data_IF_899836992240
#
_entry.id   IF_899836992240
#
_cell.length_a   1.000
_cell.length_b   1.000
_cell.length_c   1.000
_cell.angle_alpha   90.00
_cell.angle_beta   90.00
_cell.angle_gamma   90.00
#
_symmetry.space_group_name_H-M   'P 1'
#
loop_
_entity.id
_entity.type
_entity.pdbx_description
1 polymer ?
#
# COMPACT_ATOMS: atom_id res chain seq x y z
N UNK A 1 -27.50 -5.01 15.29
CA UNK A 1 -25.73 -4.37 14.27
C UNK A 1 -24.84 -5.08 15.55
N UNK A 2 -24.73 -6.15 15.45
CA UNK A 2 -23.01 -6.70 15.74
C UNK A 2 -22.08 -6.32 14.87
N UNK A 3 -21.72 -4.87 14.82
CA UNK A 3 -20.31 -4.90 14.35
C UNK A 3 -19.43 -5.85 14.07
N UNK A 4 -19.47 -6.92 13.80
CA UNK A 4 -18.59 -8.15 14.07
C UNK A 4 -16.51 -7.40 14.41
N UNK A 5 -16.41 -7.61 15.62
CA UNK A 5 -15.36 -6.60 15.94
C UNK A 5 -14.08 -7.71 15.36
N UNK A 6 -14.26 -8.71 15.01
CA UNK A 6 -12.76 -9.47 14.54
C UNK A 6 -12.66 -9.00 12.48
N UNK A 7 -14.59 -9.14 12.03
CA UNK A 7 -14.07 -8.25 10.54
C UNK A 7 -13.32 -6.78 10.57
N UNK A 8 -13.77 -6.10 11.47
CA UNK A 8 -13.08 -4.66 11.69
C UNK A 8 -11.57 -4.58 11.77
N UNK A 9 -11.06 -5.79 12.73
CA UNK A 9 -9.88 -5.56 13.16
C UNK A 9 -8.52 -6.42 11.79
N UNK A 10 -9.42 -7.38 11.65
CA UNK A 10 -8.93 -7.73 10.43
C UNK A 10 -8.66 -6.76 9.22
N UNK A 11 -9.67 -5.97 8.86
CA UNK A 11 -9.45 -5.05 7.71
C UNK A 11 -8.97 -4.35 8.16
N UNK A 12 -8.79 -3.97 9.63
CA UNK A 12 -7.62 -2.81 9.78
C UNK A 12 -6.31 -3.22 9.98
N UNK A 13 -5.32 -4.81 10.09
CA UNK A 13 -4.55 -5.13 9.83
C UNK A 13 -4.53 -5.10 8.44
N UNK A 14 -4.93 -5.18 7.67
CA UNK A 14 -4.90 -5.30 5.89
C UNK A 14 -4.48 -3.75 5.49
N UNK A 15 -5.25 -3.18 6.44
CA UNK A 15 -4.92 -1.39 5.80
C UNK A 15 -3.86 -1.01 6.23
N UNK A 16 -3.69 -1.50 7.40
CA UNK A 16 -1.64 -1.20 7.96
C UNK A 16 -0.69 -1.90 7.57
N UNK A 17 -0.51 -3.32 7.30
CA UNK A 17 0.09 -3.75 6.49
C UNK A 17 0.12 -3.27 4.94
N UNK A 18 -0.74 -2.45 3.79
CA UNK A 18 -0.76 -1.63 3.02
C UNK A 18 -0.14 -0.47 3.02
N UNK A 19 -0.37 -0.09 4.26
CA UNK A 19 0.11 1.43 4.35
C UNK A 19 1.83 1.13 4.17
N UNK A 20 2.24 0.36 5.20
CA UNK A 20 3.57 0.12 5.48
C UNK A 20 4.42 -0.12 4.31
N UNK A 21 3.55 -1.28 3.27
CA UNK A 21 4.00 -1.57 2.01
C UNK A 21 3.98 -0.29 1.26
N UNK A 22 3.20 0.62 0.95
CA UNK A 22 2.73 1.78 0.23
C UNK A 22 4.22 2.09 0.17
N UNK A 23 4.81 2.78 2.00
CA UNK A 23 5.80 3.74 2.22
C UNK A 23 7.26 3.24 2.10
N UNK A 24 7.12 1.61 1.68
CA UNK A 24 8.74 1.37 1.84
C UNK A 24 8.59 0.40 0.97
N UNK A 25 7.83 0.30 -0.15
CA UNK A 25 7.50 -0.35 -1.38
C UNK A 25 8.44 0.49 -2.51
N UNK A 26 8.77 1.57 -2.51
CA UNK A 26 9.31 2.32 -3.67
C UNK A 26 11.07 2.08 -3.11
N UNK A 27 11.54 2.19 -1.83
CA UNK A 27 12.62 2.19 -1.49
C UNK A 27 13.08 0.06 -2.09
N UNK A 28 12.28 -0.18 -1.46
CA UNK A 28 12.69 -1.80 -1.76
C UNK A 28 12.62 -2.19 -3.34
N UNK A 29 12.03 -1.74 -4.40
CA UNK A 29 12.28 -1.63 -5.58
C UNK A 29 12.87 -0.97 -6.71
N UNK A 30 13.54 0.58 -5.54
CA UNK A 30 14.67 0.86 -6.36
C UNK A 30 16.14 -0.24 -5.92
N UNK A 31 16.48 -0.30 -4.64
CA UNK A 31 17.54 -1.22 -3.94
C UNK A 31 17.22 -2.22 -5.10
N UNK A 32 16.39 -2.95 -5.25
CA UNK A 32 16.19 -3.91 -6.22
C UNK A 32 16.67 -4.11 -7.23
N UNK A 33 16.81 -3.30 -8.12
CA UNK A 33 17.20 -2.72 -9.60
C UNK A 33 18.63 -2.93 -9.53
N UNK A 34 19.79 -2.57 -8.17
CA UNK A 34 20.49 -2.97 -8.65
C UNK A 34 21.10 -4.49 -8.23
N UNK A 35 22.13 -5.28 -9.11
CA UNK A 35 22.67 -6.41 -9.58
C UNK A 35 22.69 -7.59 -8.02
N UNK A 36 23.41 -6.75 -7.09
CA UNK A 36 23.52 -7.48 -5.83
C UNK A 36 22.24 -7.07 -4.80
N UNK A 37 21.20 -6.22 -4.62
CA UNK A 37 20.23 -6.61 -4.07
C UNK A 37 18.79 -7.16 -4.89
N UNK A 38 18.99 -7.56 -6.11
CA UNK A 38 17.76 -8.23 -6.62
C UNK A 38 16.87 -9.07 -5.73
N UNK A 39 17.15 -9.47 -4.15
CA UNK A 39 15.92 -10.10 -3.76
C UNK A 39 15.08 -9.33 -3.06
N UNK A 40 15.27 -7.81 -2.82
CA UNK A 40 14.48 -6.65 -2.51
C UNK A 40 13.80 -6.44 -3.40
N UNK A 41 14.06 -6.85 -4.50
CA UNK A 41 12.88 -6.00 -5.98
C UNK A 41 12.02 -7.04 -5.56
N UNK A 42 11.93 -8.39 -4.88
CA UNK A 42 10.52 -9.21 -4.70
C UNK A 42 9.63 -8.31 -3.82
N UNK A 43 9.97 -8.12 -2.79
CA UNK A 43 10.02 -7.56 -1.90
C UNK A 43 9.07 -5.98 -1.97
N UNK A 44 9.63 -5.13 -3.07
CA UNK A 44 9.17 -3.87 -3.40
C UNK A 44 7.86 -4.13 -4.63
N UNK A 45 7.65 -5.26 -5.26
CA UNK A 45 7.24 -5.76 -6.26
C UNK A 45 5.74 -6.44 -5.03
N UNK A 46 6.05 -7.40 -4.23
CA UNK A 46 4.85 -7.98 -3.88
C UNK A 46 3.68 -6.53 -2.84
N UNK A 47 4.60 -5.25 -2.34
CA UNK A 47 4.30 -4.16 -1.59
C UNK A 47 3.21 -3.92 -2.53
N UNK A 48 3.93 -3.59 -4.26
CA UNK A 48 2.78 -2.78 -5.09
C UNK A 48 1.58 -3.98 -4.92
N UNK A 49 1.83 -5.22 -5.08
CA UNK A 49 0.61 -5.84 -5.40
C UNK A 49 -0.37 -5.58 -3.90
N UNK A 50 0.20 -5.81 -2.88
CA UNK A 50 -0.87 -5.44 -1.92
C UNK A 50 -1.67 -4.19 -2.20
N UNK A 51 -0.76 -2.79 -2.53
CA UNK A 51 -1.11 -1.84 -2.42
C UNK A 51 -2.44 -1.82 -4.02
N UNK A 52 -2.10 -2.40 -5.10
CA UNK A 52 -3.09 -2.55 -5.79
C UNK A 52 -4.41 -3.87 -5.54
N UNK A 53 -4.30 -4.55 -4.53
CA UNK A 53 -5.57 -5.12 -3.97
C UNK A 53 -5.95 -4.51 -2.98
N UNK A 54 -5.80 -3.56 -2.14
CA UNK A 54 -5.99 -2.45 -1.50
C UNK A 54 -6.86 -1.77 -2.10
N UNK A 55 -6.36 -0.90 -3.13
CA UNK A 55 -6.90 0.22 -4.45
C UNK A 55 -7.96 -0.64 -4.87
N UNK A 56 -8.24 -2.06 -5.07
CA UNK A 56 -9.65 -2.68 -5.38
C UNK A 56 -10.57 -2.93 -4.60
N UNK A 57 -10.42 -3.02 -3.05
CA UNK A 57 -11.19 -3.03 -2.16
C UNK A 57 -11.40 -1.33 -1.25
N UNK A 58 -10.74 -0.14 -1.61
CA UNK A 58 -11.82 1.09 -2.42
C UNK A 58 -12.46 1.24 -2.71
N UNK A 59 -12.34 0.67 -4.49
CA UNK A 59 -13.80 0.52 -5.55
C UNK A 59 -14.70 -0.32 -4.82
N UNK A 60 -14.51 -1.36 -4.42
CA UNK A 60 -15.89 -1.79 -3.52
C UNK A 60 -16.20 -1.15 -2.39
N UNK A 61 -15.67 -0.27 -1.57
CA UNK A 61 -15.86 0.78 -0.51
C UNK A 61 -16.81 1.57 -1.22
N UNK A 62 -16.48 2.23 -2.53
CA UNK A 62 -17.38 3.28 -3.31
C UNK A 62 -18.41 3.01 -3.73
N UNK A 63 -18.65 1.75 -4.10
CA UNK A 63 -20.21 0.79 -4.55
C UNK A 63 -20.62 0.85 -3.34
N UNK A 64 -19.96 0.50 -2.16
CA UNK A 64 -21.10 0.42 -1.08
C UNK A 64 -20.76 1.91 0.38
N UNK A 65 -21.12 2.70 -0.57
CA UNK A 65 -21.13 4.46 -0.32
C UNK A 65 -20.40 4.97 0.73
N UNK A 66 -19.25 3.78 1.33
CA UNK A 66 -18.07 4.64 2.04
C UNK A 66 -16.81 5.52 1.69
N UNK A 67 -17.15 6.30 2.09
CA UNK A 67 -16.40 7.58 1.50
C UNK A 67 -14.34 6.90 2.02
N UNK A 68 -15.16 7.21 3.88
CA UNK A 68 -14.31 6.72 4.56
C UNK A 68 -13.28 5.50 4.46
N UNK A 69 -13.97 4.41 3.79
CA UNK A 69 -13.21 3.41 3.10
C UNK A 69 -12.41 3.54 1.79
N UNK A 70 -12.47 4.44 1.19
CA UNK A 70 -12.24 4.62 -0.14
C UNK A 70 -10.95 5.35 -0.33
N UNK A 71 -10.73 6.48 1.11
CA UNK A 71 -9.81 7.06 1.51
C UNK A 71 -8.71 6.09 2.10
N UNK A 72 -9.04 5.39 3.48
CA UNK A 72 -8.02 4.27 3.75
C UNK A 72 -7.86 3.34 2.72
N UNK A 73 -8.62 2.71 1.96
CA UNK A 73 -7.87 1.35 0.97
C UNK A 73 -7.08 1.89 -0.34
N UNK A 74 -7.89 3.39 -0.67
CA UNK A 74 -7.29 3.79 -2.02
C UNK A 74 -6.71 5.17 -2.17
N UNK A 75 -6.65 6.27 -1.58
CA UNK A 75 -5.91 7.37 -1.82
C UNK A 75 -4.95 7.61 -0.66
N UNK A 76 -4.62 7.21 0.86
CA UNK A 76 -3.65 6.68 1.39
C UNK A 76 -2.72 5.96 0.45
N UNK A 77 -2.48 4.62 0.31
CA UNK A 77 -1.68 3.76 -0.10
C UNK A 77 -1.38 4.64 -1.16
N UNK A 78 -1.70 5.10 -2.04
CA UNK A 78 -1.47 5.93 -3.30
C UNK A 78 -0.65 7.02 -3.05
N UNK A 79 -1.24 8.17 -2.31
CA UNK A 79 -0.60 8.98 -2.16
C UNK A 79 0.92 8.87 -1.08
N UNK A 80 0.84 7.27 -0.47
CA UNK A 80 2.15 7.36 0.35
C UNK A 80 3.68 6.07 -1.03
N UNK A 81 2.70 5.05 -1.88
CA UNK A 81 3.47 5.24 -3.29
C UNK A 81 3.99 6.40 -3.47
N UNK A 82 3.37 7.75 -3.98
CA UNK A 82 3.89 8.79 -4.93
C UNK A 82 4.84 9.36 -3.84
N UNK A 83 4.82 9.64 -2.80
CA UNK A 83 5.55 10.49 -1.89
C UNK A 83 6.88 9.23 -1.43
N UNK A 84 6.84 8.42 -1.01
CA UNK A 84 7.69 7.16 -1.15
C UNK A 84 8.41 6.85 -2.51
N UNK A 85 7.86 7.26 -3.89
CA UNK A 85 8.57 7.42 -4.88
C UNK A 85 9.46 8.69 -5.04
N UNK A 86 8.57 9.51 -4.99
CA UNK A 86 9.38 11.17 -5.39
C UNK A 86 10.57 11.10 -4.59
N UNK A 87 10.53 10.79 -2.94
CA UNK A 87 11.82 10.84 -1.64
C UNK A 87 12.64 10.37 -2.34
N UNK A 88 12.97 8.99 -2.84
CA UNK A 88 13.58 7.85 -3.47
C UNK A 88 14.52 8.69 -4.45
N UNK A 89 13.32 9.05 -5.13
CA UNK A 89 14.04 9.99 -6.99
C UNK A 89 14.88 11.08 -6.25
N UNK A 90 14.29 11.93 -5.56
CA UNK A 90 15.43 13.19 -4.32
C UNK A 90 16.47 12.27 -3.86
N UNK A 91 16.54 11.81 -3.39
CA UNK A 91 17.56 11.19 -2.67
C UNK A 91 18.78 10.19 -3.82
N UNK A 92 18.39 10.60 -4.71
CA UNK A 92 19.44 9.78 -6.09
C UNK A 92 20.25 10.93 -6.19
N UNK A 93 19.98 11.85 -6.69
CA UNK A 93 20.69 13.61 -7.29
C UNK A 93 21.30 13.89 -6.03
#
# INVERSE_FOLDING_TARGET
MSHDIYRTFIGAKGVALTWIGSAIGPVFFVIGLEPEYRRHLAVGIVCFIFVIVSIADGLKALKAGSWAGVVVYSVVPFALVVIGGVLVVTSLE
#
